data_IF_503532093385
#
_entry.id   IF_503532093385
#
_cell.length_a   1.000
_cell.length_b   1.000
_cell.length_c   1.000
_cell.angle_alpha   90.00
_cell.angle_beta   90.00
_cell.angle_gamma   90.00
#
_symmetry.space_group_name_H-M   'P 1'
#
loop_
_entity.id
_entity.type
_entity.pdbx_description
1 polymer ?
#
# COMPACT_ATOMS: atom_id res chain seq x y z
N UNK A 1 21.19 9.89 -27.03
CA UNK A 1 20.35 9.79 -26.03
C UNK A 1 20.59 10.73 -24.17
N UNK A 2 20.02 11.56 -24.09
CA UNK A 2 20.60 11.86 -22.92
C UNK A 2 20.42 11.70 -21.46
N UNK A 3 21.70 11.03 -20.73
CA UNK A 3 21.56 10.51 -19.24
C UNK A 3 20.12 11.31 -18.79
N UNK A 4 19.38 10.19 -18.06
CA UNK A 4 18.36 10.40 -17.07
C UNK A 4 19.55 11.18 -16.09
N UNK A 5 18.58 12.46 -15.45
CA UNK A 5 19.32 12.87 -14.44
C UNK A 5 19.07 12.11 -13.41
N UNK A 6 20.27 12.37 -12.24
CA UNK A 6 19.41 11.10 -10.49
C UNK A 6 18.80 11.47 -9.77
N UNK A 7 18.20 13.00 -10.54
CA UNK A 7 16.71 13.53 -10.12
C UNK A 7 15.23 12.47 -10.59
N UNK A 8 15.57 12.37 -12.24
CA UNK A 8 14.83 11.60 -12.66
C UNK A 8 14.78 10.29 -12.41
N UNK A 9 15.67 9.99 -11.94
CA UNK A 9 15.64 8.17 -11.86
C UNK A 9 15.01 8.09 -10.14
N UNK A 10 15.40 9.59 -9.12
CA UNK A 10 14.50 9.28 -7.99
C UNK A 10 13.06 9.24 -8.41
N UNK A 11 12.32 10.21 -9.26
CA UNK A 11 11.01 10.18 -9.39
C UNK A 11 10.48 9.09 -9.76
N UNK A 12 11.29 8.03 -11.06
CA UNK A 12 10.46 7.09 -11.33
C UNK A 12 10.39 6.23 -10.00
N UNK A 13 11.50 6.06 -9.23
CA UNK A 13 11.85 5.01 -8.13
C UNK A 13 10.68 5.37 -7.16
N UNK A 14 10.28 6.77 -6.77
CA UNK A 14 8.89 6.92 -6.02
C UNK A 14 7.85 6.60 -6.34
N UNK A 15 7.59 6.70 -7.73
CA UNK A 15 6.40 6.16 -8.23
C UNK A 15 6.30 4.49 -8.33
N UNK A 16 6.98 4.38 -8.57
CA UNK A 16 7.47 2.34 -8.77
C UNK A 16 7.44 2.22 -6.96
N UNK A 17 7.48 2.83 -6.04
CA UNK A 17 7.23 2.70 -4.44
C UNK A 17 5.77 3.06 -4.24
N UNK A 18 5.41 3.89 -4.81
CA UNK A 18 4.39 4.00 -4.54
C UNK A 18 2.87 2.59 -5.27
N UNK A 19 3.42 2.20 -6.34
CA UNK A 19 2.44 1.42 -7.30
C UNK A 19 3.32 0.01 -7.05
N UNK A 20 4.41 -0.38 -6.70
CA UNK A 20 4.58 -1.18 -5.79
C UNK A 20 4.15 -2.15 -4.74
N UNK A 21 3.71 -0.94 -3.66
CA UNK A 21 2.57 -1.05 -2.54
C UNK A 21 1.32 -1.62 -2.94
N UNK A 22 0.91 -0.58 -3.72
CA UNK A 22 -0.39 -0.88 -4.44
C UNK A 22 -1.24 -1.57 -5.08
N UNK A 23 0.06 -2.59 -5.70
CA UNK A 23 -0.45 -4.29 -6.28
C UNK A 23 -0.32 -4.96 -5.58
N UNK A 24 0.82 -5.08 -4.69
CA UNK A 24 1.10 -6.22 -3.51
C UNK A 24 -0.05 -6.50 -2.62
N UNK A 25 -0.62 -5.28 -1.91
CA UNK A 25 -1.83 -5.17 -1.19
C UNK A 25 -2.92 -5.67 -2.27
N UNK A 26 -2.82 -5.52 -3.32
CA UNK A 26 -3.80 -5.40 -4.14
C UNK A 26 -4.52 -7.02 -4.53
N UNK A 27 -2.88 -8.01 -4.64
CA UNK A 27 -2.89 -9.14 -5.08
C UNK A 27 -3.23 -9.76 -3.42
N UNK A 28 -2.84 -9.73 -2.48
CA UNK A 28 -2.65 -10.22 -0.74
C UNK A 28 -3.93 -10.13 -0.40
N UNK A 29 -5.44 -9.03 -0.81
CA UNK A 29 -6.52 -8.54 -0.87
C UNK A 29 -7.14 -9.25 -1.47
N UNK A 30 -6.68 -9.72 -3.04
CA UNK A 30 -7.25 -10.60 -3.91
C UNK A 30 -7.62 -12.07 -3.54
N UNK A 31 -6.37 -12.55 -2.58
CA UNK A 31 -6.44 -13.48 -2.24
C UNK A 31 -8.03 -14.30 -1.43
N UNK A 32 -8.24 -12.99 -0.91
CA UNK A 32 -9.59 -13.54 -0.39
C UNK A 32 -10.97 -13.16 -1.04
N UNK A 33 -11.09 -13.46 -2.91
CA UNK A 33 -12.20 -13.86 -3.68
C UNK A 33 -12.33 -15.12 -3.89
N UNK A 34 -13.49 -15.25 -3.31
CA UNK A 34 -13.83 -16.87 -2.93
C UNK A 34 -13.90 -17.66 -2.03
N UNK A 35 -13.35 -16.37 -1.06
CA UNK A 35 -13.03 -17.06 0.11
C UNK A 35 -13.17 -16.22 1.72
N UNK A 36 -13.74 -14.87 1.60
CA UNK A 36 -14.02 -14.34 2.75
C UNK A 36 -14.61 -15.05 3.48
N UNK A 37 -15.14 -14.49 4.86
CA UNK A 37 -15.96 -15.11 5.88
C UNK A 37 -16.94 -14.80 5.44
N UNK A 38 -17.91 -14.07 4.78
CA UNK A 38 -19.20 -13.88 4.38
C UNK A 38 -18.99 -12.95 3.21
N UNK A 39 -20.07 -12.84 2.34
CA UNK A 39 -20.09 -12.80 1.21
C UNK A 39 -19.62 -11.38 0.80
N UNK A 40 -20.45 -10.63 1.95
CA UNK A 40 -20.53 -8.84 1.90
C UNK A 40 -18.77 -8.69 2.20
N UNK A 41 -18.04 -9.47 2.96
CA UNK A 41 -16.46 -9.44 2.78
C UNK A 41 -15.65 -9.84 1.68
N UNK A 42 -16.11 -10.82 1.32
CA UNK A 42 -15.61 -11.27 0.04
C UNK A 42 -15.66 -10.56 -1.24
N UNK A 43 -16.58 -9.84 -1.29
CA UNK A 43 -16.68 -8.41 -2.01
C UNK A 43 -16.50 -7.28 -1.61
N UNK A 44 -16.25 -6.84 -0.30
CA UNK A 44 -15.30 -5.75 -0.32
C UNK A 44 -13.97 -5.84 -0.19
N UNK A 45 -13.43 -7.31 -0.07
CA UNK A 45 -11.65 -7.43 -0.35
C UNK A 45 -11.27 -7.19 -1.73
N UNK A 46 -12.58 -8.03 -2.55
CA UNK A 46 -12.60 -7.85 -4.02
C UNK A 46 -12.44 -6.37 -4.45
N UNK A 47 -13.25 -5.90 -4.17
CA UNK A 47 -13.34 -4.10 -5.09
C UNK A 47 -12.11 -3.54 -4.16
N UNK A 48 -11.73 -3.20 -2.51
CA UNK A 48 -10.67 -2.66 -2.30
C UNK A 48 -9.30 -3.26 -3.49
N UNK A 49 -9.41 -4.49 -3.83
CA UNK A 49 -8.15 -4.98 -4.17
C UNK A 49 -8.28 -4.21 -5.55
N UNK A 50 -9.39 -4.20 -6.57
CA UNK A 50 -9.76 -3.53 -7.96
C UNK A 50 -9.15 -2.16 -7.45
N UNK A 51 -9.75 -1.69 -6.62
CA UNK A 51 -9.31 0.14 -6.40
C UNK A 51 -7.52 0.03 -6.55
N UNK A 52 -7.14 -0.96 -5.44
CA UNK A 52 -5.49 -0.74 -5.09
C UNK A 52 -5.00 -1.05 -6.52
N UNK A 53 -5.25 -2.05 -7.35
CA UNK A 53 -4.90 -2.10 -8.76
C UNK A 53 -4.79 -1.32 -9.41
N UNK A 54 -6.06 -0.36 -9.78
CA UNK A 54 -6.46 0.71 -10.63
C UNK A 54 -5.25 1.94 -10.17
N UNK A 55 -5.39 1.83 -8.97
CA UNK A 55 -4.03 2.99 -8.27
C UNK A 55 -2.39 2.55 -8.73
N UNK A 56 -2.55 1.63 -8.58
CA UNK A 56 -0.87 0.86 -9.18
C UNK A 56 -0.87 1.29 -10.89
N UNK A 57 -1.85 0.88 -11.35
CA UNK A 57 -1.86 0.77 -12.82
C UNK A 57 -1.83 2.41 -13.52
N UNK A 58 -2.58 3.43 -12.69
CA UNK A 58 -2.36 4.25 -13.12
C UNK A 58 -0.66 5.55 -12.68
N UNK A 59 -0.34 5.06 -11.43
CA UNK A 59 1.31 5.20 -11.16
C UNK A 59 2.23 4.26 -12.06
N UNK A 60 2.10 3.35 -12.52
CA UNK A 60 2.80 2.69 -13.32
C UNK A 60 3.05 3.19 -14.40
N UNK A 61 2.00 3.52 -15.11
CA UNK A 61 1.61 4.22 -16.56
C UNK A 61 2.67 5.79 -16.35
N UNK A 62 2.51 6.61 -15.42
CA UNK A 62 3.11 7.64 -15.24
C UNK A 62 4.64 7.20 -15.15
N UNK A 63 5.24 6.25 -14.27
CA UNK A 63 6.66 5.79 -14.43
C UNK A 63 6.92 5.37 -15.65
N UNK A 64 6.04 4.54 -16.58
CA UNK A 64 6.28 4.45 -17.73
C UNK A 64 6.79 5.63 -18.98
N UNK A 65 5.58 6.34 -18.38
CA UNK A 65 6.09 7.82 -19.78
C UNK A 65 7.04 8.16 -19.17
N UNK A 66 7.28 8.53 -18.10
CA UNK A 66 8.92 9.50 -17.19
C UNK A 66 9.88 8.55 -18.55
N UNK A 67 9.93 6.78 -18.06
CA UNK A 67 11.19 5.76 -18.50
C UNK A 67 11.24 6.21 -19.85
N UNK A 68 10.20 6.49 -20.85
CA UNK A 68 10.71 6.47 -22.20
C UNK A 68 10.98 4.68 -22.81
N UNK A 69 11.27 5.13 -23.44
CA UNK A 69 12.28 3.35 -24.11
C UNK A 69 11.15 2.17 -24.25
N UNK A 70 10.67 2.34 -24.31
CA UNK A 70 8.93 1.67 -24.63
C UNK A 70 8.46 0.82 -23.66
N UNK A 71 9.31 1.29 -22.02
CA UNK A 71 8.63 0.78 -20.81
C UNK A 71 6.69 0.92 -21.00
N UNK A 72 6.20 0.44 -20.20
CA UNK A 72 4.84 0.01 -20.52
C UNK A 72 4.10 -0.77 -18.67
N UNK A 73 2.82 -0.23 -18.29
CA UNK A 73 2.67 -0.70 -17.15
C UNK A 73 2.70 -2.14 -16.70
N UNK A 74 2.72 -3.00 -17.74
CA UNK A 74 2.52 -4.55 -17.80
C UNK A 74 3.87 -4.92 -17.55
N UNK A 75 4.90 -4.01 -18.32
CA UNK A 75 6.58 -3.95 -18.13
C UNK A 75 6.66 -4.36 -16.75
N UNK A 76 6.23 -3.39 -16.09
CA UNK A 76 6.64 -2.98 -14.59
C UNK A 76 6.08 -3.38 -13.92
N UNK A 77 4.82 -3.62 -13.48
CA UNK A 77 3.77 -4.30 -13.41
C UNK A 77 4.69 -6.06 -13.06
N UNK A 78 4.90 -7.21 -13.76
CA UNK A 78 4.86 -8.23 -14.74
C UNK A 78 6.25 -8.58 -15.08
N UNK A 79 7.20 -8.03 -15.42
CA UNK A 79 8.10 -8.86 -16.14
C UNK A 79 9.46 -8.21 -15.34
N UNK A 80 9.29 -7.22 -14.08
CA UNK A 80 10.39 -7.19 -13.00
C UNK A 80 10.75 -8.51 -12.02
N UNK A 81 11.64 -8.97 -12.18
CA UNK A 81 12.39 -9.37 -11.32
C UNK A 81 11.58 -9.07 -9.55
N UNK A 82 11.40 -9.97 -8.81
CA UNK A 82 11.05 -10.09 -6.99
C UNK A 82 11.63 -9.09 -6.40
N UNK A 83 12.78 -9.33 -6.28
CA UNK A 83 13.82 -8.35 -5.77
C UNK A 83 14.14 -7.33 -6.02
N UNK A 84 13.56 -6.15 -7.07
CA UNK A 84 13.69 -5.18 -7.64
C UNK A 84 11.97 -4.13 -7.62
N UNK A 85 11.02 -5.15 -6.46
CA UNK A 85 10.10 -4.46 -6.40
C UNK A 85 10.23 -3.37 -4.82
N UNK A 86 9.69 -2.55 -4.68
CA UNK A 86 10.16 -1.38 -3.34
C UNK A 86 8.81 -1.56 -2.32
N UNK A 87 7.90 -2.38 -2.58
CA UNK A 87 6.73 -2.06 -1.31
C UNK A 87 7.90 -2.79 -0.01
N UNK A 88 6.59 -2.32 0.96
CA UNK A 88 6.91 -2.41 2.65
C UNK A 88 6.52 -4.05 2.36
N UNK A 89 7.78 -4.50 3.47
CA UNK A 89 7.56 -5.57 3.67
C UNK A 89 6.48 -6.18 5.06
N UNK A 90 5.38 -5.19 5.48
CA UNK A 90 4.35 -5.47 6.04
C UNK A 90 3.20 -5.98 4.83
N UNK A 91 3.36 -5.17 3.34
CA UNK A 91 2.42 -5.66 2.55
C UNK A 91 2.23 -7.28 1.98
N UNK A 92 3.82 -7.71 2.01
CA UNK A 92 4.56 -9.02 1.27
C UNK A 92 3.83 -10.15 2.56
N UNK A 93 3.33 -10.00 3.76
CA UNK A 93 2.98 -10.71 4.64
C UNK A 93 1.91 -11.72 4.40
N UNK A 94 2.22 -13.48 4.93
CA UNK A 94 0.51 -13.87 4.86
C UNK A 94 -0.27 -13.29 5.24
N UNK A 95 -1.21 -14.33 5.10
CA UNK A 95 -2.39 -13.88 5.61
C UNK A 95 -2.66 -14.55 6.82
N UNK A 96 -1.43 -15.04 7.65
CA UNK A 96 -1.81 -16.07 8.84
C UNK A 96 -0.48 -14.94 9.93
N UNK A 97 -0.78 -15.68 11.40
CA UNK A 97 0.20 -14.37 12.00
C UNK A 97 1.97 -15.42 11.69
N UNK A 98 2.14 -16.84 11.36
CA UNK A 98 3.54 -17.23 11.06
C UNK A 98 4.35 -17.30 9.97
N UNK A 99 5.09 -17.05 9.75
CA UNK A 99 5.65 -17.09 9.07
C UNK A 99 6.19 -18.56 7.89
N UNK A 100 6.03 -19.49 9.27
CA UNK A 100 5.88 -20.76 8.68
C UNK A 100 4.40 -21.83 8.58
N UNK A 101 4.48 -22.05 7.73
CA UNK A 101 3.46 -23.21 7.51
C UNK A 101 1.92 -22.86 6.43
N UNK A 102 1.17 -23.39 5.64
CA UNK A 102 0.26 -23.66 5.15
C UNK A 102 -0.50 -22.22 4.90
N UNK A 103 -0.41 -21.54 4.24
CA UNK A 103 -1.00 -20.27 4.29
C UNK A 103 -2.95 -20.41 3.77
N UNK A 104 -3.02 -21.15 2.77
CA UNK A 104 -4.29 -21.29 2.53
C UNK A 104 -5.20 -21.82 3.20
N UNK A 105 -4.96 -22.92 4.46
CA UNK A 105 -5.75 -23.48 5.05
C UNK A 105 -5.77 -22.62 6.61
N UNK A 106 -4.76 -21.54 7.08
CA UNK A 106 -5.13 -20.95 8.07
C UNK A 106 -5.39 -19.57 7.83
N UNK A 107 -5.45 -18.94 6.93
CA UNK A 107 -5.98 -17.25 6.98
C UNK A 107 -6.91 -16.73 7.40
N UNK A 108 -5.94 -15.71 8.45
CA UNK A 108 -6.59 -15.14 9.69
C UNK A 108 -6.83 -13.68 8.77
N UNK A 109 -8.56 -13.27 8.81
CA UNK A 109 -9.45 -12.30 8.64
C UNK A 109 -8.64 -11.03 9.32
N UNK A 110 -8.47 -10.99 10.61
CA UNK A 110 -8.02 -10.40 11.33
C UNK A 110 -6.82 -9.37 11.02
N UNK A 111 -5.70 -10.64 10.73
CA UNK A 111 -4.18 -10.21 10.16
C UNK A 111 -4.77 -9.13 9.03
N UNK A 112 -5.00 -9.29 7.51
CA UNK A 112 -6.10 -8.83 6.68
C UNK A 112 -6.72 -7.45 6.91
N UNK A 113 -7.68 -7.71 8.14
CA UNK A 113 -8.20 -6.05 8.65
C UNK A 113 -7.33 -4.94 9.29
N UNK A 114 -5.98 -5.70 9.75
CA UNK A 114 -5.21 -4.98 11.08
C UNK A 114 -3.94 -4.23 9.37
N UNK A 115 -3.59 -5.06 8.93
CA UNK A 115 -3.07 -4.55 7.75
C UNK A 115 -3.39 -3.63 6.68
N UNK A 116 -5.02 -3.80 6.39
CA UNK A 116 -5.42 -2.93 5.55
C UNK A 116 -5.50 -1.82 6.38
N UNK A 117 -5.67 -1.74 7.57
CA UNK A 117 -5.75 -0.36 8.50
C UNK A 117 -4.81 0.16 8.85
N UNK A 118 -3.22 -0.45 9.05
CA UNK A 118 -1.96 0.18 9.06
C UNK A 118 -1.91 1.05 7.88
N UNK A 119 -1.74 0.23 6.40
CA UNK A 119 -1.65 0.54 5.85
C UNK A 119 -2.41 1.82 4.92
N UNK A 120 -3.62 1.88 4.97
CA UNK A 120 -4.48 2.54 4.58
C UNK A 120 -4.74 4.34 4.97
N UNK A 121 -4.29 3.35 6.51
CA UNK A 121 -4.02 5.03 7.50
C UNK A 121 -3.01 5.27 6.66
N UNK A 122 -1.86 5.01 6.52
CA UNK A 122 -0.66 5.99 6.26
C UNK A 122 -0.98 6.32 4.86
N UNK A 123 -1.74 5.47 3.86
CA UNK A 123 -1.83 6.56 2.53
C UNK A 123 -2.91 7.37 2.79
N UNK A 124 -3.99 7.60 3.38
CA UNK A 124 -4.65 8.61 3.99
C UNK A 124 -3.85 9.75 3.70
N UNK A 125 -3.31 9.66 4.89
CA UNK A 125 -2.04 10.72 4.85
C UNK A 125 -0.67 11.48 3.77
N UNK A 126 -0.90 10.58 2.84
CA UNK A 126 0.35 10.75 1.67
C UNK A 126 -0.70 11.35 0.77
N UNK A 127 -1.85 10.56 0.54
CA UNK A 127 -2.53 10.99 -1.02
C UNK A 127 -3.32 12.75 -0.58
N UNK A 128 -3.70 12.56 0.87
CA UNK A 128 -3.91 13.90 1.49
C UNK A 128 -2.56 15.33 1.14
N UNK A 129 -1.40 15.18 1.17
CA UNK A 129 -0.05 15.59 1.11
C UNK A 129 0.05 15.64 -0.59
N UNK A 130 0.09 14.57 -1.05
CA UNK A 130 0.71 14.68 -2.88
C UNK A 130 -0.59 15.23 -3.88
N UNK A 131 -1.96 15.33 -3.06
CA UNK A 131 -2.65 16.41 -4.34
C UNK A 131 -2.03 17.72 -4.23
N UNK A 132 -0.91 18.52 -3.51
CA UNK A 132 -0.07 19.42 -3.57
C UNK A 132 1.41 19.38 -4.27
N UNK A 133 1.47 18.08 -4.40
CA UNK A 133 2.75 17.54 -5.33
C UNK A 133 3.21 18.55 -6.56
N UNK A 134 4.53 19.08 -6.72
CA UNK A 134 4.74 19.69 -8.43
C UNK A 134 4.39 19.01 -9.37
N UNK A 135 4.79 17.65 -9.38
CA UNK A 135 4.18 16.80 -10.51
C UNK A 135 2.47 16.58 -10.42
N UNK A 136 2.10 17.56 -11.53
CA UNK A 136 0.70 18.04 -11.56
C UNK A 136 -0.17 16.17 -11.91
N UNK A 137 0.61 15.10 -12.14
CA UNK A 137 0.08 14.23 -12.92
C UNK A 137 -0.13 13.25 -11.32
N UNK A 138 1.26 13.00 -11.03
CA UNK A 138 0.74 12.81 -9.06
C UNK A 138 0.09 13.32 -8.35
N UNK A 139 -0.38 14.62 -8.53
CA UNK A 139 -1.50 15.37 -7.93
C UNK A 139 -2.61 14.91 -7.99
N UNK A 140 -3.13 14.24 -9.51
CA UNK A 140 -4.14 13.82 -9.85
C UNK A 140 -4.26 12.69 -9.53
N UNK A 141 -3.90 11.45 -9.31
CA UNK A 141 -3.26 10.14 -9.00
C UNK A 141 -3.78 10.07 -7.36
N UNK A 142 -3.16 11.21 -6.50
CA UNK A 142 -3.66 11.55 -5.45
C UNK A 142 -4.65 11.66 -4.81
N UNK A 143 -5.65 13.06 -5.79
CA UNK A 143 -6.74 13.59 -5.35
C UNK A 143 -7.81 12.91 -5.92
N UNK A 144 -7.67 11.39 -7.20
CA UNK A 144 -8.33 9.95 -7.20
C UNK A 144 -8.48 9.10 -6.03
N UNK A 145 -7.65 8.88 -5.74
CA UNK A 145 -7.12 7.60 -4.61
C UNK A 145 -7.04 8.32 -3.40
N UNK A 146 -7.20 8.86 -2.97
CA UNK A 146 -7.66 9.42 -1.45
C UNK A 146 -9.30 9.17 -1.33
N UNK A 147 -10.38 9.07 -2.43
CA UNK A 147 -11.39 8.92 -2.10
C UNK A 147 -11.80 7.40 -1.86
N UNK A 148 -11.16 6.45 -2.82
CA UNK A 148 -10.52 4.78 -2.73
C UNK A 148 -10.45 4.45 -0.98
N UNK A 149 -9.13 5.38 -0.84
CA UNK A 149 -8.28 5.23 0.45
C UNK A 149 -9.06 5.41 1.86
N UNK A 150 -10.13 6.49 1.66
CA UNK A 150 -11.08 7.03 2.51
C UNK A 150 -11.75 5.81 3.24
N UNK A 151 -12.49 4.94 2.21
CA UNK A 151 -13.18 3.74 2.34
C UNK A 151 -12.50 3.19 2.93
N UNK A 152 -10.93 2.61 2.27
CA UNK A 152 -10.41 1.45 3.26
C UNK A 152 -10.10 1.45 4.48
N UNK A 153 -10.06 2.96 5.12
CA UNK A 153 -9.44 3.77 6.48
C UNK A 153 -10.97 3.36 7.09
N UNK A 154 -12.07 3.73 6.58
CA UNK A 154 -12.98 3.47 7.59
C UNK A 154 -13.72 1.89 7.49
N UNK A 155 -13.72 1.33 6.55
CA UNK A 155 -13.93 -0.28 6.30
C UNK A 155 -13.10 -0.93 7.59
N UNK A 156 -11.76 -0.59 7.61
CA UNK A 156 -10.81 -1.44 8.27
C UNK A 156 -10.98 -1.16 9.83
N UNK A 157 -11.68 0.47 9.83
CA UNK A 157 -11.54 0.94 11.49
C UNK A 157 -12.53 0.36 11.83
N UNK A 158 -13.97 0.23 10.97
CA UNK A 158 -15.26 -0.60 11.87
C UNK A 158 -15.06 -2.18 11.86
N UNK A 159 -13.81 -2.75 11.11
CA UNK A 159 -13.97 -4.06 11.74
C UNK A 159 -12.90 -4.34 12.88
N UNK A 160 -11.51 -3.35 13.43
CA UNK A 160 -11.40 -3.43 14.23
C UNK A 160 -11.75 -2.94 15.80
N UNK A 161 -12.86 -1.91 15.50
CA UNK A 161 -14.15 -1.89 16.55
C UNK A 161 -14.69 -3.07 16.84
N UNK A 162 -15.54 -3.63 15.71
CA UNK A 162 -16.01 -4.68 15.68
C UNK A 162 -15.23 -6.27 16.87
N UNK A 163 -14.44 -6.58 16.12
CA UNK A 163 -13.31 -7.68 16.81
C UNK A 163 -12.77 -7.11 18.17
N UNK A 164 -12.48 -5.69 18.00
CA UNK A 164 -12.15 -5.43 19.70
C UNK A 164 -13.19 -5.39 21.14
N UNK A 165 -14.33 -5.00 20.51
CA UNK A 165 -15.77 -4.86 21.17
C UNK A 165 -16.72 -6.72 21.37
N UNK A 166 -16.22 -7.06 20.63
CA UNK A 166 -16.73 -8.29 19.64
C UNK A 166 -16.58 -9.78 20.86
N UNK A 167 -16.10 -10.81 20.69
CA UNK A 167 -16.13 -11.73 21.89
C UNK A 167 -14.67 -11.67 22.18
N UNK A 168 -14.14 -12.47 23.49
CA UNK A 168 -12.98 -13.00 23.67
C UNK A 168 -11.70 -13.10 22.50
N UNK A 169 -12.30 -14.04 22.00
CA UNK A 169 -11.50 -14.38 20.61
C UNK A 169 -11.56 -14.25 19.89
N UNK A 170 -12.28 -12.92 19.39
CA UNK A 170 -12.07 -11.88 18.32
C UNK A 170 -10.68 -10.87 18.94
N UNK A 171 -10.72 -10.63 20.23
CA UNK A 171 -10.07 -9.44 20.65
C UNK A 171 -8.82 -10.11 20.58
N UNK A 172 -8.31 -11.18 21.49
CA UNK A 172 -7.16 -11.89 20.94
C UNK A 172 -6.89 -12.01 19.86
N UNK A 173 -7.37 -12.42 18.72
CA UNK A 173 -6.84 -12.62 17.69
C UNK A 173 -6.44 -11.38 16.77
N UNK A 174 -7.45 -10.04 16.97
CA UNK A 174 -6.80 -8.44 16.50
C UNK A 174 -5.66 -8.54 17.37
N UNK A 175 -5.69 -8.19 18.81
CA UNK A 175 -4.73 -8.44 19.52
C UNK A 175 -3.21 -8.89 18.93
N UNK A 176 -3.26 -10.07 18.73
CA UNK A 176 -2.12 -11.02 17.95
C UNK A 176 -2.16 -10.37 16.43
N UNK A 177 -2.88 -9.99 15.95
CA UNK A 177 -2.19 -9.44 14.54
C UNK A 177 -1.72 -8.04 14.85
N UNK A 178 -1.79 -7.12 15.53
CA UNK A 178 -1.69 -6.07 15.91
C UNK A 178 0.00 -6.02 16.17
N UNK A 179 -0.01 -6.75 17.53
CA UNK A 179 1.64 -7.22 17.46
C UNK A 179 1.95 -7.85 16.62
N UNK A 180 1.33 -9.13 15.84
CA UNK A 180 2.79 -9.38 14.58
C UNK A 180 3.08 -8.32 13.91
N UNK A 181 2.09 -7.46 13.22
CA UNK A 181 2.27 -6.27 12.48
C UNK A 181 2.98 -4.89 12.19
N UNK A 182 2.81 -4.84 13.74
CA UNK A 182 3.27 -3.43 14.25
C UNK A 182 4.88 -2.88 13.80
N UNK A 183 5.32 -4.00 14.46
CA UNK A 183 7.18 -3.61 14.33
C UNK A 183 7.41 -4.00 12.69
N UNK A 184 6.67 -4.37 11.38
CA UNK A 184 6.64 -3.98 10.43
C UNK A 184 6.24 -2.40 9.66
N UNK A 185 6.13 -1.43 10.68
CA UNK A 185 5.47 -0.25 10.79
C UNK A 185 5.98 1.16 10.61
N UNK A 186 7.29 0.42 11.31
CA UNK A 186 8.46 0.95 10.90
C UNK A 186 8.93 1.43 9.63
N UNK A 187 8.92 0.66 8.82
CA UNK A 187 9.67 0.84 7.59
C UNK A 187 8.93 2.44 6.84
N UNK A 188 7.73 2.48 7.21
CA UNK A 188 6.63 3.95 6.74
C UNK A 188 7.44 4.85 7.19
N UNK A 189 8.11 5.20 8.45
CA UNK A 189 8.95 6.69 8.87
C UNK A 189 10.44 7.04 8.81
N UNK A 190 11.07 5.16 7.79
CA UNK A 190 12.38 5.42 7.17
C UNK A 190 12.45 6.04 5.47
N UNK A 191 12.84 7.22 5.80
CA UNK A 191 12.98 7.66 4.01
C UNK A 191 13.70 7.38 3.54
N UNK A 192 13.94 6.65 2.14
CA UNK A 192 15.00 6.32 1.34
C UNK A 192 15.49 7.24 1.00
N UNK A 193 16.40 6.84 0.11
CA UNK A 193 17.41 8.66 -0.67
C UNK A 193 16.63 9.21 -1.81
N UNK A 194 15.90 8.51 -2.38
CA UNK A 194 15.22 8.68 -3.66
C UNK A 194 13.92 9.17 -3.63
N UNK A 195 13.04 9.40 -1.76
CA UNK A 195 12.54 9.95 -1.43
C UNK A 195 12.71 11.37 -0.74
N UNK A 196 14.42 11.05 -0.06
CA UNK A 196 14.57 12.29 0.06
C UNK A 196 14.56 13.42 -0.69
N UNK A 197 15.07 12.49 -2.27
CA UNK A 197 15.49 13.38 -3.17
C UNK A 197 14.01 14.34 -3.72
N UNK A 198 12.93 13.41 -3.69
CA UNK A 198 11.76 13.93 -4.50
C UNK A 198 10.96 14.69 -3.47
N UNK A 199 11.47 14.68 -2.30
CA UNK A 199 10.49 15.44 -1.20
C UNK A 199 11.16 16.92 -1.38
N UNK A 200 12.76 17.01 -1.63
CA UNK A 200 13.58 18.33 -2.04
C UNK A 200 12.90 19.44 -3.10
N UNK A 201 12.33 18.35 -3.77
CA UNK A 201 11.38 18.84 -5.32
C UNK A 201 10.55 19.37 -5.40
N UNK A 202 9.33 19.14 -3.96
CA UNK A 202 7.74 19.33 -3.91
C UNK A 202 7.37 18.38 -4.51
N UNK A 203 8.00 17.36 -4.79
CA UNK A 203 7.05 15.89 -5.76
C UNK A 203 6.43 15.02 -4.97
N UNK A 204 7.29 14.68 -3.60
CA UNK A 204 7.44 13.50 -2.37
C UNK A 204 6.75 14.47 -1.23
N UNK A 205 6.87 13.36 -0.26
CA UNK A 205 6.13 13.40 0.90
C UNK A 205 7.03 13.04 2.39
N UNK A 206 7.87 14.09 2.99
CA UNK A 206 8.62 13.71 4.01
C UNK A 206 7.61 12.81 5.07
N UNK A 207 7.84 11.75 4.89
CA UNK A 207 7.04 10.62 5.46
C UNK A 207 7.27 10.73 7.39
N UNK A 208 8.78 11.21 7.76
CA UNK A 208 9.37 11.22 8.56
C UNK A 208 8.28 12.27 9.40
N UNK A 209 8.16 13.28 8.57
CA UNK A 209 7.76 14.60 9.51
C UNK A 209 6.30 14.26 9.60
N UNK A 210 5.43 13.41 8.82
CA UNK A 210 4.07 12.58 9.00
C UNK A 210 4.33 11.49 10.78
N UNK A 211 4.79 10.89 10.93
CA UNK A 211 5.31 9.76 11.86
C UNK A 211 5.35 10.82 13.36
N UNK A 212 6.24 11.68 12.83
CA UNK A 212 6.42 12.65 14.13
C UNK A 212 5.01 13.53 14.48
N UNK A 213 4.26 13.74 13.97
CA UNK A 213 2.98 14.28 13.95
C UNK A 213 2.05 13.81 14.93
N UNK A 214 2.10 12.73 14.85
CA UNK A 214 1.27 11.22 15.84
C UNK A 214 1.28 10.56 16.84
N UNK A 215 3.30 10.88 16.86
CA UNK A 215 3.39 10.53 18.40
C UNK A 215 3.53 11.95 19.59
#
# INVERSE_FOLDING_TARGET
MAASSHADIAHIDYLLHLADNAVVLGQRNGEWCGHGPVLEEDIAMTNMSLDLIGQARMLYQHAASLMGNGATEDSLAYFRDAHVFRNYTLLELPHHGALVGYAIDNRDYAITIVRNFLYSSLMLLVWERLQNSSDTQLAAIAAKSLKEVRYHVRHAGDWLVRFGDGTTESHQKAQAALDHLMPYTQEFWSASDFEKIVVSKGIGVDVCKIGRAHV
#
